data_IF_620242898605
#
_entry.id   IF_620242898605
#
_cell.length_a   1.000
_cell.length_b   1.000
_cell.length_c   1.000
_cell.angle_alpha   90.00
_cell.angle_beta   90.00
_cell.angle_gamma   90.00
#
_symmetry.space_group_name_H-M   'P 1'
#
loop_
_entity.id
_entity.type
_entity.pdbx_description
1 polymer ?
#
# COMPACT_ATOMS: atom_id res chain seq x y z
N UNK A 1 8.02 -9.07 9.09
CA UNK A 1 6.75 -8.45 7.75
C UNK A 1 7.05 -9.43 6.59
N UNK A 2 5.53 -9.58 5.80
CA UNK A 2 5.80 -10.13 4.27
C UNK A 2 5.15 -8.85 3.42
N UNK A 3 6.37 -8.69 2.60
CA UNK A 3 5.91 -7.39 1.53
C UNK A 3 5.85 -8.01 0.07
N UNK A 4 4.99 -7.93 -0.86
CA UNK A 4 4.55 -8.35 -1.84
C UNK A 4 4.61 -7.14 -2.59
N UNK A 5 5.13 -7.02 -3.42
CA UNK A 5 5.81 -6.26 -5.02
C UNK A 5 4.57 -6.25 -6.11
N UNK A 6 3.15 -6.03 -5.48
CA UNK A 6 1.61 -6.59 -5.92
C UNK A 6 0.88 -5.28 -5.25
N UNK A 7 0.33 -4.72 -5.39
CA UNK A 7 -0.77 -3.59 -5.85
C UNK A 7 -1.66 -3.37 -6.49
N UNK A 8 -2.93 -2.22 -6.30
CA UNK A 8 -3.95 -2.34 -6.96
C UNK A 8 -3.14 -1.87 -8.61
N UNK A 9 -2.48 -1.30 -8.89
CA UNK A 9 -1.67 -0.69 -10.11
C UNK A 9 -1.82 -2.28 -10.73
N UNK A 10 -1.74 -3.60 -10.44
CA UNK A 10 -1.91 -4.61 -11.48
C UNK A 10 -3.49 -5.24 -11.58
N UNK A 11 -4.24 -4.70 -10.78
CA UNK A 11 -5.93 -4.94 -11.11
C UNK A 11 -6.19 -4.89 -12.53
N UNK A 12 -6.90 -5.78 -13.34
CA UNK A 12 -7.90 -5.71 -14.60
C UNK A 12 -8.86 -4.39 -14.27
N UNK A 13 -9.39 -3.70 -15.15
CA UNK A 13 -10.98 -2.90 -14.36
C UNK A 13 -11.75 -4.00 -14.10
N UNK A 14 -12.51 -5.07 -14.20
CA UNK A 14 -13.05 -5.82 -13.71
C UNK A 14 -12.18 -6.52 -12.34
N UNK A 15 -11.22 -6.71 -11.81
CA UNK A 15 -10.62 -6.48 -10.13
C UNK A 15 -10.26 -5.18 -9.58
N UNK A 16 -10.96 -4.49 -10.10
CA UNK A 16 -10.50 -2.66 -9.21
C UNK A 16 -10.98 -3.09 -7.50
N UNK A 17 -10.05 -2.72 -6.59
CA UNK A 17 -9.95 -3.03 -5.32
C UNK A 17 -9.84 -4.32 -4.73
N UNK A 18 -9.91 -5.84 -5.74
CA UNK A 18 -9.29 -6.81 -5.44
C UNK A 18 -7.83 -7.08 -4.58
N UNK A 19 -7.19 -6.29 -4.91
CA UNK A 19 -5.55 -6.37 -3.92
C UNK A 19 -5.97 -6.03 -2.65
N UNK A 20 -7.06 -5.06 -2.42
CA UNK A 20 -7.16 -4.33 -0.81
C UNK A 20 -8.28 -5.85 -0.63
N UNK A 21 -9.15 -6.13 -0.87
CA UNK A 21 -9.71 -6.97 -0.75
C UNK A 21 -8.89 -8.28 -0.41
N UNK A 22 -8.18 -8.95 -1.06
CA UNK A 22 -7.26 -9.97 -0.85
C UNK A 22 -6.33 -10.01 0.37
N UNK A 23 -6.03 -8.99 0.94
CA UNK A 23 -5.61 -8.09 2.29
C UNK A 23 -6.33 -8.52 3.41
N UNK A 24 -7.83 -8.21 3.00
CA UNK A 24 -8.69 -8.55 4.25
C UNK A 24 -8.94 -10.07 4.26
N UNK A 25 -8.88 -10.79 3.42
CA UNK A 25 -8.75 -12.49 2.94
C UNK A 25 -8.07 -13.20 3.57
N UNK A 26 -6.71 -12.12 3.67
CA UNK A 26 -5.50 -12.69 4.29
C UNK A 26 -5.49 -13.03 6.17
N UNK A 27 -6.63 -12.53 6.17
CA UNK A 27 -7.05 -12.76 7.84
C UNK A 27 -8.25 -13.43 8.22
N UNK A 28 -9.46 -14.11 6.94
CA UNK A 28 -10.61 -14.80 7.13
C UNK A 28 -9.98 -16.10 6.98
N UNK A 29 -8.83 -16.61 6.99
CA UNK A 29 -8.71 -18.05 7.04
C UNK A 29 -7.35 -18.38 6.23
N UNK A 30 -6.89 -19.20 6.57
CA UNK A 30 -5.11 -19.55 6.36
C UNK A 30 -4.98 -20.93 6.01
N UNK A 31 -4.02 -22.21 5.47
CA UNK A 31 -4.11 -22.95 5.64
C UNK A 31 -3.88 -23.74 6.88
N UNK A 32 -3.29 -22.94 7.73
CA UNK A 32 -2.61 -23.63 9.08
C UNK A 32 -3.52 -22.29 9.95
N UNK A 33 -4.70 -21.63 9.82
CA UNK A 33 -5.16 -21.35 10.45
C UNK A 33 -6.56 -20.29 9.92
N UNK A 34 -6.99 -21.84 9.86
CA UNK A 34 -8.61 -21.66 8.60
C UNK A 34 -9.29 -20.84 9.34
N UNK A 35 -9.41 -20.50 10.65
CA UNK A 35 -11.04 -20.14 11.33
C UNK A 35 -12.17 -20.34 11.39
N UNK A 36 -12.36 -22.01 11.41
CA UNK A 36 -13.54 -22.87 11.13
C UNK A 36 -12.97 -23.73 12.68
N UNK A 37 -14.09 -24.44 12.51
CA UNK A 37 -13.92 -25.98 13.32
C UNK A 37 -12.64 -26.89 13.33
N UNK A 38 -11.79 -26.39 12.23
CA UNK A 38 -10.73 -27.07 12.31
C UNK A 38 -9.59 -26.63 12.86
N UNK A 39 -10.05 -25.40 13.32
CA UNK A 39 -8.30 -24.29 13.36
C UNK A 39 -8.77 -23.06 13.98
N UNK A 40 -8.09 -22.21 14.82
CA UNK A 40 -8.15 -21.03 15.64
C UNK A 40 -7.78 -20.02 14.02
N UNK A 41 -8.18 -19.17 14.05
CA UNK A 41 -8.37 -18.00 12.67
C UNK A 41 -6.82 -17.05 13.38
N UNK A 42 -5.98 -16.30 12.52
CA UNK A 42 -4.90 -15.24 12.53
C UNK A 42 -5.26 -14.90 13.41
N UNK A 43 -6.24 -13.78 13.50
CA UNK A 43 -6.58 -12.89 14.28
C UNK A 43 -6.90 -13.38 15.90
N UNK A 44 -7.59 -14.57 15.59
CA UNK A 44 -8.11 -15.31 17.49
C UNK A 44 -6.37 -16.04 17.87
N UNK A 45 -5.58 -16.63 17.43
CA UNK A 45 -4.59 -17.19 17.89
C UNK A 45 -3.94 -16.17 18.30
N UNK A 46 -3.64 -15.06 17.34
CA UNK A 46 -2.72 -13.95 17.87
C UNK A 46 -3.05 -13.17 18.95
N UNK A 47 -4.15 -13.08 19.29
CA UNK A 47 -4.74 -12.71 20.72
C UNK A 47 -4.53 -13.31 21.73
N UNK A 48 -4.42 -14.70 21.62
CA UNK A 48 -4.37 -16.15 22.47
C UNK A 48 -2.68 -15.87 23.14
N UNK A 49 -1.85 -15.01 22.18
CA UNK A 49 -0.70 -14.70 22.76
C UNK A 49 0.00 -13.10 22.93
N UNK A 50 -1.19 -12.79 22.66
CA UNK A 50 -0.69 -11.47 23.60
C UNK A 50 -0.65 -10.41 22.06
N UNK A 51 -0.90 -10.65 21.03
CA UNK A 51 -0.30 -10.04 19.77
C UNK A 51 -2.11 -9.39 19.26
N UNK A 52 -2.02 -7.70 19.63
CA UNK A 52 -3.31 -7.51 18.95
C UNK A 52 -3.57 -6.87 17.52
N UNK A 53 -4.88 -7.21 17.35
CA UNK A 53 -5.21 -7.17 15.49
C UNK A 53 -5.32 -5.46 15.61
N UNK A 54 -4.72 -4.46 14.90
CA UNK A 54 -5.30 -2.98 15.12
C UNK A 54 -4.01 -2.23 15.26
N UNK A 55 -3.30 -3.26 16.45
CA UNK A 55 -1.78 -2.54 16.91
C UNK A 55 -0.38 -3.31 16.57
N UNK A 56 -0.47 -4.54 16.44
CA UNK A 56 0.51 -5.50 16.27
C UNK A 56 0.21 -6.15 15.18
N UNK A 57 -0.70 -6.73 14.69
CA UNK A 57 -1.16 -7.36 14.14
C UNK A 57 -1.89 -6.65 13.02
N UNK A 58 -1.32 -5.59 11.86
CA UNK A 58 -1.86 -5.16 10.75
C UNK A 58 -1.35 -5.61 9.43
N UNK A 59 -2.00 -5.05 8.25
CA UNK A 59 -1.73 -4.76 6.71
C UNK A 59 -2.04 -3.11 6.06
N UNK A 60 -1.67 -3.62 5.12
CA UNK A 60 -2.18 -2.40 4.22
C UNK A 60 -1.82 -2.56 2.71
N UNK A 61 -2.35 -2.56 1.75
CA UNK A 61 -2.03 -2.14 0.49
C UNK A 61 -2.42 -0.76 -0.03
N UNK A 62 -1.19 -0.58 -1.10
CA UNK A 62 -1.06 0.29 -1.75
C UNK A 62 -0.82 0.12 -3.33
N UNK A 63 -0.75 1.29 -4.16
CA UNK A 63 -0.62 0.95 -5.47
C UNK A 63 -0.17 0.10 -6.09
N UNK A 64 1.53 -0.25 -5.77
CA UNK A 64 2.53 -0.98 -5.69
C UNK A 64 2.58 -2.27 -5.12
N UNK A 65 1.90 -2.12 -3.77
CA UNK A 65 2.58 -3.32 -2.75
C UNK A 65 1.31 -3.62 -1.95
N UNK A 66 1.62 -4.62 -1.21
CA UNK A 66 0.40 -5.14 0.24
C UNK A 66 1.81 -5.44 1.07
N UNK A 67 2.06 -5.18 2.04
CA UNK A 67 2.54 -5.49 3.23
C UNK A 67 1.37 -6.12 4.76
N UNK A 68 2.13 -7.00 5.19
CA UNK A 68 1.42 -8.27 6.47
C UNK A 68 2.61 -7.63 7.55
N UNK A 69 2.29 -7.38 8.83
CA UNK A 69 3.24 -7.47 9.54
C UNK A 69 2.94 -7.70 10.88
N UNK A 70 3.37 -8.68 11.67
CA UNK A 70 3.27 -8.53 13.24
C UNK A 70 4.43 -8.15 13.55
N UNK A 71 4.17 -6.93 15.19
CA UNK A 71 5.38 -6.88 16.08
C UNK A 71 4.74 -6.97 17.32
N UNK A 72 6.27 -6.54 17.99
CA UNK A 72 6.27 -7.18 19.55
C UNK A 72 5.47 -8.41 19.78
N UNK A 73 6.16 -9.62 19.01
CA UNK A 73 5.54 -11.28 19.37
C UNK A 73 6.53 -11.27 20.15
N UNK A 74 5.81 -11.97 21.42
CA UNK A 74 6.61 -12.46 22.60
C UNK A 74 7.28 -13.57 22.34
N UNK A 75 8.15 -13.27 21.81
CA UNK A 75 9.49 -15.03 21.20
C UNK A 75 9.80 -15.30 22.65
N UNK A 76 9.86 -15.26 23.59
CA UNK A 76 10.23 -15.56 25.13
C UNK A 76 9.30 -17.07 25.31
N UNK A 77 8.17 -16.79 24.63
CA UNK A 77 7.15 -18.11 25.01
C UNK A 77 7.07 -19.16 23.89
N UNK A 78 7.74 -20.31 24.31
CA UNK A 78 7.45 -21.17 23.46
C UNK A 78 6.48 -21.41 22.59
N UNK A 79 7.55 -21.59 21.22
CA UNK A 79 6.63 -22.07 19.67
C UNK A 79 5.81 -20.54 19.14
N UNK A 80 5.82 -18.99 19.74
CA UNK A 80 5.10 -17.92 19.06
C UNK A 80 6.23 -17.67 18.04
N UNK A 81 7.65 -17.73 18.44
CA UNK A 81 7.89 -17.39 16.64
C UNK A 81 7.96 -18.47 16.09
N UNK A 82 7.66 -19.89 16.07
CA UNK A 82 7.63 -20.25 14.95
C UNK A 82 5.83 -20.34 14.46
N UNK A 83 4.94 -20.29 14.99
CA UNK A 83 4.10 -19.95 14.81
C UNK A 83 3.46 -18.43 13.98
N UNK A 84 4.54 -17.56 13.89
CA UNK A 84 4.30 -16.20 13.02
C UNK A 84 5.26 -16.58 11.72
N UNK A 85 5.67 -17.58 11.79
CA UNK A 85 6.68 -17.93 10.88
C UNK A 85 5.61 -18.64 9.89
N UNK A 86 4.98 -19.31 10.05
CA UNK A 86 4.06 -20.16 9.67
C UNK A 86 2.76 -19.25 9.44
N UNK A 87 2.30 -18.08 10.11
CA UNK A 87 1.72 -16.96 9.64
C UNK A 87 2.20 -16.22 8.41
N UNK A 88 3.39 -15.83 8.56
CA UNK A 88 3.97 -15.26 7.13
C UNK A 88 4.13 -16.08 6.30
N UNK A 89 4.10 -17.74 6.04
CA UNK A 89 4.32 -18.10 4.96
C UNK A 89 3.14 -18.76 4.45
N UNK A 90 1.87 -18.68 5.37
CA UNK A 90 0.40 -18.95 5.30
C UNK A 90 -0.05 -17.70 3.74
N UNK A 91 0.22 -16.10 4.40
CA UNK A 91 0.47 -15.03 3.51
C UNK A 91 0.65 -14.71 2.40
N UNK A 92 1.94 -15.44 2.13
CA UNK A 92 2.91 -15.53 1.22
C UNK A 92 2.05 -16.58 -0.20
N UNK A 93 1.41 -17.76 0.41
CA UNK A 93 0.66 -18.21 -0.90
C UNK A 93 -0.42 -19.84 -0.64
N UNK A 94 -0.53 -19.23 0.50
CA UNK A 94 -2.41 -20.29 1.04
C UNK A 94 -2.71 -20.16 1.77
N UNK A 95 -3.56 -18.92 1.41
CA UNK A 95 -4.55 -17.92 1.80
C UNK A 95 -6.17 -18.60 0.74
N UNK A 96 -6.67 -19.19 1.60
CA UNK A 96 -8.08 -20.00 1.61
C UNK A 96 -9.38 -19.70 0.51
N UNK A 97 -9.53 -18.15 0.52
CA UNK A 97 -10.72 -17.58 -0.31
C UNK A 97 -11.73 -18.51 -0.46
N UNK A 98 -12.59 -18.60 1.13
CA UNK A 98 -13.70 -19.15 1.14
C UNK A 98 -14.84 -18.43 0.21
N UNK A 99 -15.70 -18.84 -0.52
CA UNK A 99 -16.81 -18.71 -1.21
C UNK A 99 -17.46 -17.22 -0.11
N UNK A 100 -18.02 -18.48 0.76
CA UNK A 100 -18.69 -17.63 1.84
C UNK A 100 -18.37 -16.51 3.15
N UNK A 101 -16.59 -16.41 3.07
CA UNK A 101 -15.72 -15.28 3.84
C UNK A 101 -15.72 -14.22 3.10
N UNK A 102 -15.33 -14.36 1.57
CA UNK A 102 -16.06 -13.16 0.83
C UNK A 102 -16.82 -12.62 0.68
N UNK A 103 -18.21 -13.39 0.77
CA UNK A 103 -19.26 -12.66 1.11
C UNK A 103 -20.00 -11.95 1.80
N UNK A 104 -19.20 -12.17 3.70
CA UNK A 104 -19.06 -11.93 4.39
C UNK A 104 -18.01 -10.46 4.59
N UNK A 105 -16.79 -10.49 3.40
CA UNK A 105 -15.95 -9.37 3.37
C UNK A 105 -16.44 -8.34 2.88
N UNK A 106 -17.44 -8.45 1.91
CA UNK A 106 -17.98 -7.41 0.72
C UNK A 106 -19.01 -6.38 1.84
N UNK A 107 -19.79 -6.73 2.64
CA UNK A 107 -20.06 -5.86 3.74
C UNK A 107 -19.10 -5.42 4.22
N UNK A 108 -17.51 -5.96 4.91
CA UNK A 108 -16.93 -5.08 5.53
C UNK A 108 -16.22 -3.92 4.56
N UNK A 109 -15.65 -4.43 3.26
CA UNK A 109 -15.26 -3.23 2.14
C UNK A 109 -16.08 -2.23 2.09
N UNK A 110 -17.26 -2.56 2.00
CA UNK A 110 -18.42 -1.34 2.02
C UNK A 110 -18.46 -0.67 2.68
N UNK A 111 -18.66 -0.73 3.69
CA UNK A 111 -18.72 0.38 4.66
C UNK A 111 -17.22 0.89 5.12
N UNK A 112 -16.17 0.25 4.81
CA UNK A 112 -14.89 0.94 5.05
C UNK A 112 -14.88 1.83 3.46
N UNK A 113 -15.14 1.28 2.49
CA UNK A 113 -15.57 2.43 1.16
C UNK A 113 -16.53 3.61 1.53
N UNK A 114 -17.25 3.35 2.20
CA UNK A 114 -18.55 4.25 2.53
C UNK A 114 -17.79 5.80 3.47
N UNK A 115 -16.82 4.83 4.63
CA UNK A 115 -16.47 5.96 6.20
C UNK A 115 -15.57 6.98 5.48
N UNK A 116 -14.54 5.98 4.12
CA UNK A 116 -13.36 7.04 3.86
C UNK A 116 -13.75 8.00 2.41
N UNK A 117 -15.01 7.66 1.85
CA UNK A 117 -15.95 8.54 1.07
C UNK A 117 -16.26 9.89 0.90
N UNK A 118 -15.26 10.75 1.90
CA UNK A 118 -15.32 12.15 1.84
C UNK A 118 -14.80 12.74 0.90
N UNK A 119 -15.34 14.42 1.06
CA UNK A 119 -15.54 14.98 0.05
C UNK A 119 -14.12 15.54 -0.40
N UNK A 120 -13.12 16.15 0.54
CA UNK A 120 -11.49 15.64 -0.15
C UNK A 120 -10.71 14.20 -1.20
N UNK A 121 -11.47 13.05 -0.57
CA UNK A 121 -11.16 11.90 -1.26
C UNK A 121 -12.21 11.60 -2.89
N UNK A 122 -12.80 12.03 -2.82
CA UNK A 122 -13.43 12.36 -4.21
C UNK A 122 -12.83 13.33 -5.16
N UNK A 123 -12.57 14.80 -4.62
CA UNK A 123 -11.94 15.43 -5.12
C UNK A 123 -10.71 14.91 -5.73
N UNK A 124 -9.88 14.14 -4.98
CA UNK A 124 -8.62 13.69 -5.22
C UNK A 124 -8.37 12.41 -6.60
N UNK A 125 -10.17 11.89 -6.16
CA UNK A 125 -10.11 10.35 -6.87
C UNK A 125 -10.43 11.35 -8.65
N UNK A 126 -11.33 12.25 -8.58
CA UNK A 126 -11.91 12.87 -9.78
C UNK A 126 -10.80 13.45 -10.93
N UNK A 127 -9.52 14.08 -10.14
CA UNK A 127 -8.71 14.49 -10.28
C UNK A 127 -7.41 13.92 -11.35
N UNK A 128 -7.57 12.66 -10.90
CA UNK A 128 -6.30 11.53 -11.38
C UNK A 128 -6.50 11.41 -13.20
N UNK A 129 -7.76 11.17 -13.52
CA UNK A 129 -8.03 11.14 -15.22
C UNK A 129 -7.16 12.54 -15.60
N UNK A 130 -7.60 13.13 -15.34
CA UNK A 130 -6.51 14.69 -15.64
C UNK A 130 -5.22 14.96 -15.26
N UNK A 131 -5.04 14.35 -14.36
CA UNK A 131 -3.33 14.52 -14.03
C UNK A 131 -2.52 13.46 -14.83
N UNK A 132 -2.95 12.24 -15.00
CA UNK A 132 -2.37 11.14 -15.49
C UNK A 132 -2.55 11.05 -16.85
N UNK A 133 -3.86 11.76 -17.61
CA UNK A 133 -4.02 11.44 -19.19
C UNK A 133 -4.39 10.59 -19.62
N UNK A 134 -4.70 9.29 -19.08
CA UNK A 134 -4.95 7.95 -19.34
C UNK A 134 -3.93 6.80 -19.26
N UNK A 135 -2.69 7.18 -18.52
CA UNK A 135 -1.86 6.57 -17.59
C UNK A 135 -2.78 5.46 -16.64
N UNK A 136 -1.77 4.39 -16.27
CA UNK A 136 -2.88 3.60 -15.51
C UNK A 136 -2.82 4.24 -14.20
N UNK A 137 -2.63 4.73 -13.80
CA UNK A 137 -2.55 5.75 -12.45
C UNK A 137 -3.75 6.23 -12.23
N UNK A 138 -4.71 6.50 -13.59
CA UNK A 138 -5.83 7.41 -13.47
C UNK A 138 -7.03 6.73 -13.22
N UNK A 139 -6.46 5.25 -12.46
CA UNK A 139 -7.77 4.87 -12.23
C UNK A 139 -7.46 3.40 -11.46
N UNK A 140 -6.39 3.58 -10.03
CA UNK A 140 -5.71 2.13 -9.38
C UNK A 140 -5.74 2.52 -8.14
N UNK A 141 -6.88 3.58 -7.66
CA UNK A 141 -6.94 3.49 -6.20
C UNK A 141 -6.82 1.80 -5.41
N UNK A 142 -6.56 1.86 -4.21
CA UNK A 142 -7.10 0.77 -3.81
C UNK A 142 -8.09 0.39 -3.12
N UNK A 143 -8.97 1.34 -2.65
CA UNK A 143 -10.38 1.15 -2.29
C UNK A 143 -11.19 0.50 -3.20
N UNK A 144 -10.69 1.09 -5.13
CA UNK A 144 -11.50 0.47 -5.68
C UNK A 144 -12.94 0.84 -6.56
N UNK A 145 -13.53 0.35 -6.54
CA UNK A 145 -14.75 -0.06 -7.47
C UNK A 145 -15.81 -0.68 -6.91
N UNK A 146 -16.71 0.61 -6.07
CA UNK A 146 -17.98 -0.26 -5.24
C UNK A 146 -18.84 -1.38 -6.23
N UNK A 147 -19.04 -0.79 -7.57
CA UNK A 147 -19.67 -1.90 -8.35
C UNK A 147 -18.91 -3.21 -8.32
N UNK A 148 -17.46 -3.32 -8.45
CA UNK A 148 -16.74 -4.53 -8.27
C UNK A 148 -16.53 -4.81 -7.64
N UNK A 149 -16.65 -4.53 -6.12
CA UNK A 149 -16.51 -4.71 -4.74
C UNK A 149 -17.77 -5.71 -4.33
N UNK A 150 -19.19 -4.94 -5.15
CA UNK A 150 -20.43 -5.95 -4.72
C UNK A 150 -20.76 -6.97 -5.92
N UNK A 151 -20.10 -7.18 -6.72
CA UNK A 151 -20.22 -8.09 -7.87
C UNK A 151 -19.27 -8.76 -8.29
N UNK A 152 -18.42 -8.80 -8.09
CA UNK A 152 -16.58 -9.55 -9.03
C UNK A 152 -17.30 -11.39 -8.66
N UNK A 153 -16.92 -12.08 -9.33
CA UNK A 153 -17.12 -13.58 -9.54
C UNK A 153 -16.29 -13.57 -8.70
N UNK A 154 -15.98 -14.69 -7.94
CA UNK A 154 -15.19 -15.18 -6.96
C UNK A 154 -13.81 -15.61 -7.67
N UNK A 155 -14.15 -15.97 -8.80
CA UNK A 155 -13.03 -16.55 -9.69
C UNK A 155 -11.42 -15.34 -10.00
N UNK A 156 -12.21 -14.32 -9.99
CA UNK A 156 -11.29 -12.66 -10.19
C UNK A 156 -10.54 -12.45 -9.38
N UNK A 157 -10.99 -12.60 -8.04
CA UNK A 157 -10.44 -12.34 -6.62
C UNK A 157 -9.03 -13.61 -6.53
N UNK A 158 -9.37 -14.79 -7.30
CA UNK A 158 -8.35 -16.26 -7.13
C UNK A 158 -7.48 -16.16 -8.24
N UNK A 159 -8.36 -15.82 -9.29
CA UNK A 159 -7.33 -15.29 -10.54
C UNK A 159 -6.07 -13.85 -10.30
N UNK A 160 -6.83 -13.25 -9.79
CA UNK A 160 -5.30 -12.05 -8.78
C UNK A 160 -4.72 -12.54 -8.24
N UNK A 161 -4.71 -13.46 -6.84
CA UNK A 161 -4.10 -14.32 -6.34
C UNK A 161 -3.20 -15.02 -6.87
N UNK A 162 -3.45 -15.66 -7.87
CA UNK A 162 -2.61 -17.32 -7.89
C UNK A 162 -1.70 -16.65 -9.28
N UNK A 163 -2.00 -14.87 -10.16
CA UNK A 163 -1.27 -14.21 -11.22
C UNK A 163 -0.09 -13.76 -10.36
N UNK A 164 -0.20 -13.39 -9.05
CA UNK A 164 0.84 -12.07 -8.44
C UNK A 164 1.46 -12.44 -7.21
N UNK A 165 0.38 -13.37 -6.41
CA UNK A 165 1.03 -13.64 -4.74
C UNK A 165 2.27 -15.12 -5.12
N UNK A 166 3.31 -14.59 -5.59
CA UNK A 166 4.40 -15.54 -5.85
C UNK A 166 5.67 -15.25 -5.50
N UNK A 167 6.42 -16.03 -4.90
CA UNK A 167 7.95 -16.07 -4.22
C UNK A 167 8.93 -14.96 -4.72
N UNK A 168 8.72 -14.76 -6.12
CA UNK A 168 9.59 -14.12 -6.82
C UNK A 168 9.21 -12.30 -6.69
N UNK A 169 8.22 -11.91 -6.56
CA UNK A 169 7.39 -10.96 -6.20
C UNK A 169 7.16 -10.68 -4.50
N UNK A 170 8.04 -11.46 -3.62
CA UNK A 170 7.85 -11.27 -2.25
C UNK A 170 9.08 -10.99 -1.42
N UNK A 171 9.18 -9.98 -0.56
CA UNK A 171 10.01 -10.26 0.98
C UNK A 171 9.74 -10.41 1.89
N UNK A 172 10.74 -11.37 2.79
CA UNK A 172 10.29 -11.33 3.93
C UNK A 172 11.39 -10.77 4.78
N UNK A 173 11.18 -9.37 5.69
CA UNK A 173 11.90 -9.12 6.92
C UNK A 173 11.63 -9.65 8.20
N UNK A 174 12.71 -10.02 8.99
CA UNK A 174 12.00 -9.97 10.39
C UNK A 174 13.62 -9.50 10.99
N UNK A 175 13.04 -8.82 12.18
CA UNK A 175 13.62 -7.91 13.24
C UNK A 175 13.66 -8.04 14.70
N UNK A 176 14.37 -8.38 15.58
CA UNK A 176 14.02 -8.55 17.03
C UNK A 176 15.33 -8.88 17.70
N UNK A 177 15.35 -9.31 18.83
CA UNK A 177 16.08 -10.11 19.60
C UNK A 177 16.33 -11.70 19.45
N UNK A 178 17.40 -11.82 18.34
CA UNK A 178 17.17 -13.50 17.76
C UNK A 178 18.55 -14.00 17.24
N UNK A 179 18.51 -14.95 17.36
CA UNK A 179 19.55 -15.86 16.91
C UNK A 179 19.14 -16.02 15.28
N UNK A 180 20.20 -15.17 14.66
CA UNK A 180 20.02 -14.96 12.91
C UNK A 180 19.53 -16.00 12.40
N UNK A 181 20.93 -16.88 12.24
CA UNK A 181 20.79 -18.28 11.84
C UNK A 181 20.02 -19.73 12.42
N UNK A 182 19.58 -19.79 13.29
CA UNK A 182 18.54 -20.42 13.89
C UNK A 182 17.17 -20.23 12.67
N UNK A 183 16.79 -18.72 13.39
CA UNK A 183 15.91 -18.19 12.20
C UNK A 183 15.76 -18.62 10.50
N UNK A 184 16.63 -18.01 10.05
CA UNK A 184 17.15 -18.27 9.06
C UNK A 184 16.94 -19.98 8.53
N UNK A 185 17.41 -20.58 9.69
CA UNK A 185 17.10 -22.18 9.08
C UNK A 185 15.69 -22.30 9.15
N UNK A 186 15.04 -21.77 10.44
CA UNK A 186 13.29 -22.13 10.97
C UNK A 186 12.56 -21.35 9.33
N UNK A 187 13.39 -20.57 8.90
CA UNK A 187 12.41 -19.52 7.71
C UNK A 187 12.47 -20.85 6.38
N UNK A 188 13.68 -20.65 6.22
CA UNK A 188 13.87 -21.79 5.09
C UNK A 188 13.26 -23.01 5.11
N UNK A 189 13.21 -24.11 6.20
CA UNK A 189 12.68 -25.05 6.42
C UNK A 189 10.89 -24.79 6.25
N UNK A 190 10.28 -23.46 6.58
CA UNK A 190 8.77 -23.70 6.91
C UNK A 190 8.56 -22.96 5.52
N UNK A 191 9.38 -22.56 4.65
CA UNK A 191 9.04 -22.01 3.10
C UNK A 191 9.34 -22.87 2.23
N UNK A 192 10.01 -24.10 2.24
CA UNK A 192 10.42 -25.14 1.63
C UNK A 192 9.37 -25.83 0.93
N UNK A 193 8.31 -25.89 1.09
CA UNK A 193 7.06 -26.01 0.05
C UNK A 193 6.48 -25.04 -1.20
N UNK A 194 6.70 -23.70 -0.89
CA UNK A 194 6.78 -22.48 -1.72
C UNK A 194 7.38 -22.98 -2.86
N UNK A 195 6.60 -23.12 -3.90
CA UNK A 195 7.04 -23.51 -5.08
C UNK A 195 7.32 -22.10 -6.34
N UNK A 196 8.33 -22.06 -6.88
CA UNK A 196 8.74 -20.96 -7.90
C UNK A 196 7.67 -21.09 -9.26
N UNK A 197 7.13 -19.75 -9.43
CA UNK A 197 5.88 -19.95 -10.78
C UNK A 197 6.57 -20.06 -11.87
N UNK A 198 5.68 -21.04 -12.86
CA UNK A 198 6.49 -21.97 -14.19
C UNK A 198 5.75 -20.30 -14.77
N UNK A 199 6.55 -20.00 -15.87
CA UNK A 199 6.51 -18.99 -16.49
C UNK A 199 5.38 -18.19 -16.09
N UNK A 200 5.55 -17.00 -15.24
CA UNK A 200 5.23 -16.11 -14.05
C UNK A 200 4.82 -15.10 -15.22
N UNK A 201 3.63 -14.09 -15.19
CA UNK A 201 3.43 -13.18 -15.88
C UNK A 201 4.74 -11.96 -15.66
N UNK A 202 4.68 -11.16 -16.91
CA UNK A 202 5.78 -10.38 -16.01
C UNK A 202 4.85 -8.85 -15.00
N UNK A 203 6.25 -8.33 -14.31
CA UNK A 203 5.44 -7.29 -13.17
C UNK A 203 6.05 -6.17 -14.06
N UNK A 204 4.73 -5.69 -14.63
CA UNK A 204 4.89 -4.33 -15.24
C UNK A 204 5.18 -3.01 -14.19
N UNK A 205 5.85 -2.39 -14.48
CA UNK A 205 6.25 -1.36 -14.38
C UNK A 205 5.33 -0.21 -14.88
N UNK A 206 4.58 0.56 -14.50
CA UNK A 206 3.84 1.34 -15.12
C UNK A 206 4.41 2.91 -15.77
N UNK A 207 4.74 3.46 -16.67
CA UNK A 207 5.36 4.50 -17.02
C UNK A 207 3.98 5.81 -16.64
N UNK A 208 4.55 6.98 -16.25
CA UNK A 208 3.69 8.50 -16.07
C UNK A 208 4.58 9.44 -17.37
N UNK A 209 2.98 9.87 -18.22
CA UNK A 209 3.41 10.45 -19.85
C UNK A 209 4.14 12.02 -19.41
N UNK A 210 5.18 12.21 -19.65
CA UNK A 210 5.86 13.87 -19.76
C UNK A 210 4.52 14.53 -20.28
N UNK A 211 4.54 15.47 -19.73
CA UNK A 211 3.56 16.58 -20.27
C UNK A 211 4.75 18.06 -21.38
N UNK A 212 4.58 19.07 -21.93
CA UNK A 212 5.20 19.41 -22.53
C UNK A 212 4.11 20.54 -21.88
N UNK A 213 3.09 21.03 -21.63
CA UNK A 213 2.43 21.97 -21.26
C UNK A 213 1.93 21.80 -20.21
N UNK A 214 1.50 22.87 -19.11
CA UNK A 214 1.43 22.65 -18.07
C UNK A 214 -0.35 21.90 -17.90
N UNK A 215 -0.27 20.81 -16.91
CA UNK A 215 -1.74 20.15 -17.22
C UNK A 215 -2.25 21.15 -15.26
N UNK A 216 -3.59 21.36 -15.85
CA UNK A 216 -4.81 22.02 -15.13
C UNK A 216 -5.27 21.13 -14.51
N UNK A 217 -6.04 20.57 -13.60
CA UNK A 217 -6.85 20.19 -12.61
C UNK A 217 -7.57 20.69 -11.79
N UNK A 218 -8.96 21.14 -11.91
CA UNK A 218 -9.86 21.79 -10.97
C UNK A 218 -10.75 20.62 -10.42
N UNK A 219 -10.85 20.78 -9.19
CA UNK A 219 -12.06 19.85 -8.48
C UNK A 219 -12.43 20.30 -7.37
N UNK A 220 -14.06 19.96 -7.21
CA UNK A 220 -14.63 20.44 -6.20
C UNK A 220 -15.52 19.56 -5.82
N UNK A 221 -16.26 19.89 -4.40
CA UNK A 221 -17.04 18.94 -3.68
C UNK A 221 -17.63 19.87 -2.48
N UNK A 222 -18.62 19.55 -1.97
CA UNK A 222 -19.80 19.99 -1.68
C UNK A 222 -19.55 20.61 -0.06
N UNK A 223 -18.71 19.02 0.38
CA UNK A 223 -17.79 18.98 1.57
C UNK A 223 -16.50 19.14 1.88
N UNK A 224 -16.16 19.95 0.96
CA UNK A 224 -14.83 21.14 0.98
C UNK A 224 -15.09 22.44 0.74
N UNK A 225 -14.53 22.93 1.96
CA UNK A 225 -14.85 24.59 1.96
C UNK A 225 -13.43 25.06 2.04
N UNK A 226 -12.24 24.58 2.41
CA UNK A 226 -11.13 25.50 2.07
C UNK A 226 -10.68 25.27 0.45
N UNK A 227 -10.24 26.58 0.30
CA UNK A 227 -9.70 26.14 -1.18
C UNK A 227 -7.93 26.13 -1.08
N UNK A 228 -7.61 25.15 -1.58
CA UNK A 228 -5.97 24.58 -1.89
C UNK A 228 -5.92 24.89 -3.35
N UNK A 229 -4.49 24.79 -3.45
CA UNK A 229 -3.53 25.18 -4.60
C UNK A 229 -2.45 23.98 -4.58
N UNK A 230 -1.92 23.01 -5.26
CA UNK A 230 -0.97 22.77 -5.25
C UNK A 230 -0.47 22.59 -6.90
N UNK A 231 1.35 22.73 -6.93
CA UNK A 231 1.81 22.82 -8.17
C UNK A 231 3.29 21.79 -7.83
N UNK A 232 2.94 21.42 -9.30
CA UNK A 232 3.78 19.97 -8.68
C UNK A 232 4.83 20.36 -10.36
N UNK A 233 6.40 19.99 -9.96
CA UNK A 233 7.54 20.16 -11.01
C UNK A 233 7.34 18.74 -10.81
N UNK A 234 7.07 17.72 -12.35
CA UNK A 234 7.52 16.43 -12.29
C UNK A 234 8.90 16.26 -12.81
N UNK A 235 9.52 15.29 -12.32
CA UNK A 235 10.71 14.19 -12.70
C UNK A 235 10.63 13.55 -12.67
N UNK A 236 11.94 12.51 -13.52
CA UNK A 236 11.78 11.39 -13.42
C UNK A 236 12.24 10.59 -12.16
N UNK A 237 11.94 9.32 -11.74
CA UNK A 237 12.54 8.91 -9.85
C UNK A 237 13.85 8.22 -10.63
N UNK A 238 14.69 8.59 -9.11
CA UNK A 238 15.67 8.28 -9.34
C UNK A 238 15.77 6.46 -9.26
N UNK A 239 16.64 5.86 -10.26
CA UNK A 239 16.71 4.31 -10.13
C UNK A 239 16.92 3.84 -9.09
N UNK A 240 16.66 2.37 -8.58
CA UNK A 240 16.74 2.12 -7.28
C UNK A 240 18.35 1.58 -7.30
N UNK A 241 18.64 1.22 -8.74
CA UNK A 241 20.30 1.14 -8.42
C UNK A 241 21.19 2.16 -8.48
N UNK A 242 20.38 3.31 -8.32
CA UNK A 242 21.34 4.84 -7.99
C UNK A 242 20.88 5.16 -6.66
N UNK A 243 20.39 4.46 -5.77
CA UNK A 243 19.45 4.91 -4.57
C UNK A 243 20.64 4.27 -2.87
N UNK A 244 21.76 3.74 -3.60
CA UNK A 244 22.22 2.76 -2.39
C UNK A 244 24.04 3.15 -2.50
N UNK A 245 23.86 4.85 -2.48
CA UNK A 245 25.05 5.33 -2.31
C UNK A 245 25.09 7.00 -1.95
N UNK A 246 26.39 7.11 -1.55
CA UNK A 246 26.48 8.32 -0.71
C UNK A 246 25.95 9.93 -1.30
N UNK A 247 26.01 9.81 -3.10
CA UNK A 247 25.34 10.55 -3.55
C UNK A 247 24.45 11.01 -3.46
N UNK A 248 23.37 9.65 -3.79
CA UNK A 248 22.02 10.10 -3.62
C UNK A 248 21.70 10.07 -1.93
N UNK A 249 22.31 9.74 -0.88
CA UNK A 249 22.45 10.35 0.54
C UNK A 249 22.16 11.65 0.47
N UNK A 250 23.81 12.41 -0.17
CA UNK A 250 23.70 14.00 -0.09
C UNK A 250 22.26 14.75 -1.06
N UNK A 251 22.41 14.17 -2.23
CA UNK A 251 20.96 14.87 -2.99
C UNK A 251 19.74 14.63 -2.28
N UNK A 252 19.38 13.99 -1.46
CA UNK A 252 18.33 13.74 -0.61
C UNK A 252 18.30 14.86 0.83
N UNK A 253 19.89 14.92 1.62
CA UNK A 253 19.95 16.03 2.19
C UNK A 253 19.80 17.00 1.64
N UNK A 254 20.50 17.79 0.39
CA UNK A 254 20.03 18.67 -0.26
C UNK A 254 18.83 19.35 -0.23
N UNK A 255 18.21 18.32 -0.63
CA UNK A 255 16.84 18.41 -1.09
C UNK A 255 16.06 19.09 -0.16
N UNK A 256 16.16 18.58 0.87
CA UNK A 256 15.76 18.64 2.86
C UNK A 256 15.88 19.96 2.88
N UNK A 257 17.15 20.50 2.83
CA UNK A 257 17.72 21.73 3.27
C UNK A 257 17.21 22.85 2.08
N UNK A 258 16.87 22.69 0.87
CA UNK A 258 15.92 24.07 -0.05
C UNK A 258 14.64 23.58 0.81
N UNK A 259 13.90 22.78 0.81
CA UNK A 259 12.29 22.46 1.73
C UNK A 259 12.26 23.72 2.55
N UNK A 260 13.31 22.83 3.41
CA UNK A 260 13.48 23.74 5.10
C UNK A 260 13.76 25.26 4.83
N UNK A 261 14.71 26.03 3.90
CA UNK A 261 14.52 27.25 3.69
C UNK A 261 13.18 27.95 3.19
N UNK A 262 13.30 27.22 2.14
CA UNK A 262 11.42 27.75 1.82
C UNK A 262 11.12 27.70 2.50
N UNK A 263 10.72 26.97 3.22
CA UNK A 263 9.09 26.52 4.04
C UNK A 263 9.03 27.73 5.29
N UNK A 264 10.50 28.38 5.83
CA UNK A 264 10.63 29.22 6.89
C UNK A 264 10.54 30.28 6.14
N UNK A 265 10.90 30.77 5.03
CA UNK A 265 10.39 31.80 3.95
C UNK A 265 8.63 32.03 4.04
N UNK A 266 8.44 30.91 3.60
CA UNK A 266 6.89 31.40 3.28
C UNK A 266 5.88 30.81 5.00
N UNK A 267 6.57 30.33 6.13
CA UNK A 267 6.10 30.65 7.27
C UNK A 267 6.19 32.11 7.41
N UNK A 268 7.07 33.02 7.04
CA UNK A 268 7.08 34.37 7.30
C UNK A 268 5.70 35.13 6.71
N UNK A 269 5.81 34.75 5.49
CA UNK A 269 4.76 34.99 4.89
C UNK A 269 3.08 34.73 5.29
N UNK A 270 2.99 33.83 5.93
CA UNK A 270 1.91 33.66 6.41
C UNK A 270 1.47 34.57 8.13
N UNK A 271 2.79 34.76 8.37
CA UNK A 271 2.62 35.77 9.74
C UNK A 271 2.80 37.35 9.57
N UNK A 272 2.54 37.54 8.36
CA UNK A 272 2.27 38.94 7.64
C UNK A 272 0.90 39.41 7.82
N UNK A 273 0.69 40.31 8.22
CA UNK A 273 -0.74 41.10 8.44
C UNK A 273 -1.86 40.96 7.07
N UNK A 274 -1.74 40.88 6.21
CA UNK A 274 -2.54 39.83 4.89
C UNK A 274 -1.66 39.02 4.61
N UNK A 275 -2.01 37.76 4.92
CA UNK A 275 -1.47 36.69 4.55
C UNK A 275 -2.14 36.29 3.43
N UNK A 276 -1.43 36.33 1.90
CA UNK A 276 -1.90 35.80 0.78
C UNK A 276 -2.50 33.67 0.98
N UNK A 277 -2.00 33.05 1.83
CA UNK A 277 -2.88 32.06 2.30
C UNK A 277 -1.88 31.73 3.88
N UNK A 278 -3.09 30.83 4.69
CA UNK A 278 -3.45 30.34 5.98
C UNK A 278 -1.99 29.43 6.22
N UNK A 279 -1.66 28.79 5.06
CA UNK A 279 -0.81 27.70 5.32
C UNK A 279 0.03 27.40 4.06
N UNK A 280 1.15 27.38 4.02
CA UNK A 280 2.09 26.97 2.59
C UNK A 280 3.14 26.13 2.90
N UNK A 281 3.89 25.42 2.42
CA UNK A 281 4.69 24.29 2.16
C UNK A 281 5.35 24.06 0.57
N UNK A 282 6.83 23.29 0.73
CA UNK A 282 7.56 23.01 -0.48
C UNK A 282 7.77 21.73 0.30
N UNK A 283 7.98 20.59 -0.29
CA UNK A 283 8.09 18.93 -0.31
C UNK A 283 8.58 18.62 -1.05
N UNK A 284 9.35 17.29 -1.64
CA UNK A 284 10.04 16.62 -2.28
C UNK A 284 8.74 15.27 -1.76
N UNK A 285 8.49 14.71 -3.09
CA UNK A 285 7.92 13.51 -2.82
C UNK A 285 7.39 12.48 -4.13
N UNK A 286 7.25 11.38 -3.97
CA UNK A 286 6.50 10.75 -5.75
C UNK A 286 5.42 11.50 -6.26
N UNK A 287 5.00 11.01 -7.10
CA UNK A 287 4.27 12.09 -7.90
C UNK A 287 3.20 11.61 -7.73
N UNK A 288 1.82 11.96 -6.97
CA UNK A 288 1.17 11.50 -6.51
C UNK A 288 1.29 10.04 -5.88
N UNK A 289 0.83 9.12 -6.68
CA UNK A 289 0.48 7.74 -6.32
C UNK A 289 1.56 6.74 -7.45
N UNK A 290 1.94 7.63 -8.17
CA UNK A 290 3.62 7.07 -8.90
C UNK A 290 4.43 6.72 -8.29
N UNK A 291 4.85 5.58 -8.25
CA UNK A 291 6.61 5.56 -8.45
C UNK A 291 7.47 5.22 -8.92
N UNK A 292 6.97 5.56 -10.14
CA UNK A 292 8.01 6.08 -11.24
C UNK A 292 8.52 7.57 -12.07
N UNK A 293 7.40 8.27 -11.06
CA UNK A 293 7.73 9.75 -11.07
C UNK A 293 7.88 10.24 -9.36
N UNK A 294 8.94 11.19 -9.39
CA UNK A 294 8.83 12.34 -8.38
C UNK A 294 8.56 13.49 -8.53
N UNK A 295 8.55 14.41 -7.30
CA UNK A 295 8.22 15.92 -7.96
C UNK A 295 8.60 16.66 -6.91
N UNK A 296 9.10 17.90 -6.83
CA UNK A 296 8.85 18.87 -6.45
C UNK A 296 7.51 19.20 -6.16
N UNK A 297 7.26 20.04 -5.21
CA UNK A 297 6.08 20.26 -4.87
C UNK A 297 5.44 21.74 -4.05
N UNK A 298 4.90 22.51 -4.32
CA UNK A 298 4.08 23.38 -3.43
C UNK A 298 2.98 23.23 -3.56
N UNK A 299 2.58 23.50 -2.12
CA UNK A 299 1.09 23.38 -1.95
C UNK A 299 0.74 24.63 -1.12
N UNK A 300 -0.23 25.46 -1.36
CA UNK A 300 -1.13 26.62 -0.27
C UNK A 300 -2.27 26.26 -0.34
N UNK A 301 -2.97 26.83 0.95
CA UNK A 301 -4.25 26.64 1.68
C UNK A 301 -4.92 28.11 1.76
N UNK A 302 -5.80 28.30 2.09
CA UNK A 302 -6.67 29.76 2.42
C UNK A 302 -7.51 29.65 3.35
#
# INVERSE_FOLDING_TARGET
YIAQKVGSILEEPQQRGLAHFLEHMAFNGTKNFPGDDKGLGVIPWCETVGIKFGTNLNAYTSIDETVYNISNAPIDRTGVLDSCLLILHDWSNYILLKDDEIDKERGVIREEWRSRNSGMLRVYTDLLPTIYQGDKYADCMPIGSIDVINNFPYKDIRDYYHKWYRPDLQGIVIVGDIDVDTVEAKLKAVFADVQKPVNPAERTYYPVTDNKEPIVAIGTDKEVDDPSIEIYFKQDATPDSEKNNVGYLASQYMTSMISSMLNARLSELVQSANPPFTRASSYYSDFFVAKTKEAFALSASR
#
